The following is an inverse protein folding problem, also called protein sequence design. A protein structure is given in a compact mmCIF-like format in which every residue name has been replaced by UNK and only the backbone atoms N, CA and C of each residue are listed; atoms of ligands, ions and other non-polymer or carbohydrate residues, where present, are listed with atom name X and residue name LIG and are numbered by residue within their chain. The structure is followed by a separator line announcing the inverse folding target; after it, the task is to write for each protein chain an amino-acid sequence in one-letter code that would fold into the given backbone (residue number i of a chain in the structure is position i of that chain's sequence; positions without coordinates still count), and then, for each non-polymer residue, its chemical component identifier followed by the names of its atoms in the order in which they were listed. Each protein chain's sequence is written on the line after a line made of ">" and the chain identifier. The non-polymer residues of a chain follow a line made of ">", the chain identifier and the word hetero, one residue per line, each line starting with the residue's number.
data_IF_035423972498
#
_entry.id   IF_035423972498
#
_cell.length_a   1.000
_cell.length_b   1.000
_cell.length_c   1.000
_cell.angle_alpha   90.00
_cell.angle_beta   90.00
_cell.angle_gamma   90.00
#
_symmetry.space_group_name_H-M   'P 1'
#
loop_
_entity.id
_entity.type
_entity.pdbx_description
1 polymer ?
#
# COMPACT_ATOMS: atom_id res chain seq x y z
N UNK A 1 -38.16 72.89 -27.91
CA UNK A 1 -39.23 72.10 -26.59
C UNK A 1 -39.42 71.08 -27.31
N UNK A 2 -38.88 70.27 -25.55
CA UNK A 2 -39.63 69.73 -24.09
C UNK A 2 -40.50 68.58 -24.74
N UNK A 3 -39.46 67.55 -24.45
CA UNK A 3 -39.41 66.72 -23.10
C UNK A 3 -40.49 65.48 -23.06
N UNK A 4 -39.37 64.23 -22.64
CA UNK A 4 -40.32 63.39 -21.80
C UNK A 4 -41.56 62.91 -21.77
N UNK A 5 -41.53 61.63 -21.69
CA UNK A 5 -42.46 60.47 -21.14
C UNK A 5 -43.17 59.20 -21.92
N UNK A 6 -43.76 57.88 -21.60
CA UNK A 6 -43.03 57.03 -20.43
C UNK A 6 -43.33 55.47 -20.85
N UNK A 7 -42.79 54.82 -19.42
CA UNK A 7 -43.15 53.81 -19.16
C UNK A 7 -42.50 52.13 -20.42
N UNK A 8 -41.47 51.72 -20.67
CA UNK A 8 -41.66 50.58 -19.95
C UNK A 8 -42.31 49.09 -19.98
N UNK A 9 -41.35 48.47 -20.79
CA UNK A 9 -41.92 46.79 -20.57
C UNK A 9 -40.31 45.87 -21.00
N UNK A 10 -39.14 46.51 -19.69
CA UNK A 10 -38.31 45.28 -19.71
C UNK A 10 -38.50 43.97 -20.48
N UNK A 11 -38.29 43.27 -21.84
CA UNK A 11 -37.82 41.77 -22.45
C UNK A 11 -37.17 41.30 -20.87
N UNK A 12 -37.83 40.79 -20.16
CA UNK A 12 -36.45 39.87 -18.62
C UNK A 12 -36.04 38.77 -19.91
N UNK A 13 -35.22 39.19 -19.96
CA UNK A 13 -34.32 37.69 -21.01
C UNK A 13 -34.46 36.60 -19.64
N UNK A 14 -35.08 35.66 -19.85
CA UNK A 14 -35.01 34.42 -19.11
C UNK A 14 -33.65 33.66 -19.29
N UNK A 15 -32.76 34.33 -18.47
CA UNK A 15 -31.23 33.60 -18.37
C UNK A 15 -31.50 32.38 -17.42
N UNK A 16 -31.64 30.82 -18.51
CA UNK A 16 -31.93 29.44 -17.86
C UNK A 16 -30.27 29.23 -17.59
N UNK A 17 -29.90 29.70 -16.25
CA UNK A 17 -28.72 29.03 -15.55
C UNK A 17 -28.77 27.35 -16.27
N UNK A 18 -27.69 26.75 -16.57
CA UNK A 18 -27.93 25.70 -16.61
C UNK A 18 -27.27 25.09 -14.79
N UNK A 19 -28.56 24.59 -14.24
CA UNK A 19 -27.92 23.86 -12.86
C UNK A 19 -26.81 23.01 -13.48
N UNK A 20 -25.68 23.16 -13.05
CA UNK A 20 -24.39 22.19 -13.39
C UNK A 20 -24.67 20.84 -11.75
N UNK A 21 -25.38 20.09 -12.03
CA UNK A 21 -26.08 19.20 -11.35
C UNK A 21 -24.48 18.37 -11.30
N UNK A 22 -24.06 18.28 -9.63
CA UNK A 22 -22.21 17.79 -9.58
C UNK A 22 -22.58 16.55 -9.40
N UNK A 23 -22.38 15.76 -10.86
CA UNK A 23 -22.33 14.40 -11.07
C UNK A 23 -21.18 14.00 -10.25
N UNK A 24 -21.20 13.34 -8.95
CA UNK A 24 -20.18 12.50 -8.32
C UNK A 24 -19.30 11.54 -9.12
N UNK A 25 -18.48 11.81 -9.66
CA UNK A 25 -17.34 10.85 -10.46
C UNK A 25 -17.52 9.14 -9.53
N UNK A 26 -18.00 8.46 -10.02
CA UNK A 26 -18.22 7.14 -9.60
C UNK A 26 -17.09 6.58 -9.72
N UNK A 27 -15.66 6.53 -8.55
CA UNK A 27 -14.48 5.98 -8.17
C UNK A 27 -14.66 4.40 -8.96
N UNK A 28 -14.17 4.37 -10.39
CA UNK A 28 -14.12 3.36 -10.97
C UNK A 28 -12.58 2.66 -10.64
N UNK A 29 -12.37 2.64 -9.70
CA UNK A 29 -11.16 2.11 -9.73
C UNK A 29 -11.47 0.14 -9.09
N UNK A 30 -10.42 -0.60 -9.96
CA UNK A 30 -11.06 -2.04 -9.54
C UNK A 30 -10.09 -1.83 -8.23
N UNK A 31 -11.54 -1.93 -7.40
CA UNK A 31 -11.23 -2.40 -5.63
C UNK A 31 -10.67 -3.58 -5.62
N UNK A 32 -9.18 -4.03 -5.41
CA UNK A 32 -8.85 -5.25 -5.05
C UNK A 32 -9.69 -5.40 -4.09
N UNK A 33 -10.71 -6.54 -3.26
CA UNK A 33 -11.45 -6.97 -1.97
C UNK A 33 -9.86 -7.58 -0.97
N UNK A 34 -9.35 -6.80 0.03
CA UNK A 34 -8.73 -7.32 0.75
C UNK A 34 -9.64 -7.53 1.74
N UNK A 35 -9.08 -9.00 2.06
CA UNK A 35 -10.04 -9.69 2.86
C UNK A 35 -9.87 -9.57 4.92
N UNK A 36 -8.65 -8.74 5.00
CA UNK A 36 -8.77 -7.72 6.20
C UNK A 36 -7.76 -6.90 6.35
N UNK A 37 -8.69 -5.56 7.26
CA UNK A 37 -8.10 -4.48 7.88
C UNK A 37 -7.04 -4.21 8.72
N UNK A 38 -5.45 -3.91 7.95
CA UNK A 38 -4.59 -4.05 9.09
C UNK A 38 -4.46 -2.47 9.22
N UNK A 39 -4.00 -2.42 10.30
CA UNK A 39 -3.97 -0.97 11.14
C UNK A 39 -2.38 -0.72 10.85
N UNK A 40 -2.17 0.61 11.62
CA UNK A 40 -0.75 0.99 12.07
C UNK A 40 0.13 1.20 10.12
N UNK A 41 1.43 1.24 10.30
CA UNK A 41 2.62 1.96 9.44
C UNK A 41 2.57 0.86 8.39
N UNK A 42 2.68 -0.78 9.46
CA UNK A 42 2.58 -2.03 8.39
C UNK A 42 1.58 -2.29 7.77
N UNK A 43 0.73 -2.41 8.09
CA UNK A 43 -0.53 -2.27 7.91
C UNK A 43 -1.00 -1.37 6.61
N UNK A 44 -0.66 -0.16 6.33
CA UNK A 44 -0.58 0.54 4.98
C UNK A 44 -0.08 0.33 3.85
N UNK A 45 1.41 -0.60 4.41
CA UNK A 45 2.25 -0.71 3.36
C UNK A 45 1.89 -1.91 2.79
N UNK A 46 1.30 -2.91 3.93
CA UNK A 46 1.00 -4.72 3.09
C UNK A 46 -0.12 -4.20 2.33
N UNK A 47 -1.08 -3.88 2.64
CA UNK A 47 -2.19 -3.55 1.96
C UNK A 47 -2.32 -2.68 0.52
N UNK A 48 -1.09 -2.08 0.59
CA UNK A 48 -0.93 -1.59 -0.46
C UNK A 48 0.12 -2.11 -1.68
N UNK A 49 1.16 -2.91 -0.95
CA UNK A 49 2.03 -4.08 -1.76
C UNK A 49 0.53 -4.83 -2.25
N UNK A 50 -0.35 -5.66 -1.54
CA UNK A 50 -1.51 -6.41 -1.41
C UNK A 50 -1.83 -6.36 -2.71
N UNK A 51 -2.21 -5.04 -3.13
CA UNK A 51 -3.24 -4.37 -3.67
C UNK A 51 -2.52 -4.15 -5.18
N UNK A 52 -1.26 -3.84 -5.20
CA UNK A 52 -0.32 -4.26 -6.15
C UNK A 52 -0.18 -5.41 -7.05
N UNK A 53 0.44 -6.32 -5.97
CA UNK A 53 0.98 -7.75 -6.76
C UNK A 53 -0.87 -8.25 -7.25
N UNK A 54 -1.92 -7.75 -6.28
CA UNK A 54 -3.10 -8.31 -7.09
C UNK A 54 -3.33 -7.74 -8.48
N UNK A 55 -2.85 -6.81 -8.44
CA UNK A 55 -3.40 -6.09 -10.10
C UNK A 55 -2.54 -6.95 -11.21
N UNK A 56 -1.13 -7.55 -10.49
CA UNK A 56 -0.38 -8.07 -11.18
C UNK A 56 -0.48 -9.07 -11.67
N UNK A 57 -1.49 -10.05 -10.80
CA UNK A 57 -1.44 -11.41 -10.78
C UNK A 57 0.13 -12.27 -10.01
N UNK A 58 0.51 -11.67 -9.11
CA UNK A 58 2.25 -12.05 -8.76
C UNK A 58 1.87 -12.22 -7.23
N UNK A 59 1.07 -12.76 -6.40
CA UNK A 59 0.79 -12.80 -5.38
C UNK A 59 1.69 -13.33 -4.45
N UNK A 60 1.66 -14.77 -5.08
CA UNK A 60 2.50 -16.13 -4.60
C UNK A 60 4.09 -15.77 -5.15
N UNK A 61 4.27 -15.17 -5.71
CA UNK A 61 5.77 -15.00 -6.09
C UNK A 61 6.11 -13.90 -5.66
N UNK A 62 5.23 -12.55 -4.76
CA UNK A 62 6.11 -12.00 -4.57
C UNK A 62 6.08 -12.19 -2.74
N UNK A 63 5.29 -13.03 -2.33
CA UNK A 63 5.04 -13.88 -1.42
C UNK A 63 6.31 -14.47 -1.16
N UNK A 64 6.36 -15.86 -1.63
CA UNK A 64 7.74 -16.22 -1.46
C UNK A 64 9.57 -15.14 -1.82
N UNK A 65 9.55 -14.35 -2.41
CA UNK A 65 10.36 -13.77 -2.64
C UNK A 65 10.72 -12.85 -0.70
N UNK A 66 9.73 -11.97 -0.41
CA UNK A 66 9.36 -11.66 0.84
C UNK A 66 10.15 -12.44 1.96
N UNK A 67 9.31 -14.12 1.98
CA UNK A 67 9.92 -15.06 2.89
C UNK A 67 11.38 -14.94 2.84
N UNK A 68 11.86 -14.77 1.33
CA UNK A 68 13.55 -15.17 1.25
C UNK A 68 14.26 -13.73 1.93
N UNK A 69 14.27 -12.65 1.66
CA UNK A 69 14.39 -11.23 2.64
C UNK A 69 14.18 -11.63 3.40
N UNK A 70 13.25 -11.46 4.61
CA UNK A 70 12.99 -11.92 5.71
C UNK A 70 13.75 -13.08 6.56
N UNK A 71 13.99 -14.50 5.92
CA UNK A 71 15.34 -15.19 6.07
C UNK A 71 16.93 -14.46 6.10
N UNK A 72 17.12 -13.94 5.02
CA UNK A 72 18.69 -13.51 4.71
C UNK A 72 18.34 -11.88 5.87
N UNK A 73 17.71 -11.46 6.09
CA UNK A 73 17.33 -10.02 7.26
C UNK A 73 17.98 -11.15 8.53
N UNK A 74 17.58 -11.66 8.76
CA UNK A 74 17.46 -13.14 10.18
C UNK A 74 18.87 -13.94 10.49
N UNK A 75 19.38 -14.10 9.14
CA UNK A 75 20.63 -14.51 9.32
C UNK A 75 21.90 -14.04 9.35
N UNK A 76 21.59 -12.62 8.42
CA UNK A 76 23.26 -12.15 8.55
C UNK A 76 22.67 -10.63 9.60
N UNK A 77 22.77 -10.59 10.54
CA UNK A 77 23.11 -9.97 11.58
C UNK A 77 23.30 -8.42 11.13
N UNK A 78 24.63 -8.02 10.49
CA UNK A 78 25.04 -7.25 9.69
C UNK A 78 24.35 -6.48 8.84
N UNK A 79 23.56 -7.04 8.14
CA UNK A 79 22.29 -6.18 7.23
C UNK A 79 21.69 -5.82 8.33
N UNK A 80 20.89 -6.63 8.94
CA UNK A 80 20.18 -5.84 10.21
C UNK A 80 20.20 -4.71 11.14
N UNK A 81 21.61 -4.63 11.34
CA UNK A 81 22.32 -3.57 12.13
C UNK A 81 22.41 -2.18 10.83
N UNK A 82 23.13 -2.57 9.37
CA UNK A 82 23.05 -1.38 8.32
C UNK A 82 21.52 -1.34 8.36
N UNK A 83 20.01 -1.79 8.34
CA UNK A 83 18.75 -1.60 7.94
C UNK A 83 18.47 -0.06 9.01
N UNK A 84 18.95 -0.76 10.61
CA UNK A 84 18.33 -0.21 12.00
C UNK A 84 19.33 1.29 12.29
N UNK A 85 20.43 1.09 11.58
CA UNK A 85 21.32 2.30 11.52
C UNK A 85 20.89 3.56 11.28
N UNK A 86 20.54 4.78 11.98
CA UNK A 86 20.12 6.00 11.44
C UNK A 86 21.45 6.90 11.00
N UNK A 87 22.62 6.55 10.96
CA UNK A 87 23.49 7.42 10.80
C UNK A 87 23.48 7.43 8.98
N UNK A 88 23.34 6.39 8.77
CA UNK A 88 23.22 6.23 6.96
C UNK A 88 22.35 6.87 6.03
N UNK A 89 22.71 7.89 5.32
CA UNK A 89 22.53 8.60 4.59
C UNK A 89 21.57 7.69 3.58
N UNK A 90 19.93 8.16 3.37
CA UNK A 90 19.10 7.25 2.72
C UNK A 90 19.18 6.82 1.27
N UNK A 91 20.28 8.10 0.61
CA UNK A 91 20.76 7.57 -0.91
C UNK A 91 21.36 6.23 -0.53
N UNK A 92 22.64 6.03 0.49
CA UNK A 92 23.62 4.70 0.49
C UNK A 92 22.42 3.78 0.85
N UNK A 93 21.64 3.59 1.65
CA UNK A 93 20.48 3.10 1.93
C UNK A 93 19.91 2.29 0.89
N UNK A 94 19.21 3.15 0.07
CA UNK A 94 18.58 2.79 -1.28
C UNK A 94 19.73 2.28 -2.15
N UNK A 95 21.23 2.42 -2.26
CA UNK A 95 21.57 1.91 -3.14
C UNK A 95 22.34 0.28 -2.77
N UNK A 96 22.63 0.19 -1.54
CA UNK A 96 22.86 -1.06 -1.06
C UNK A 96 21.90 -2.21 -1.27
N UNK A 97 20.60 -1.55 -1.00
CA UNK A 97 19.38 -2.59 -0.95
C UNK A 97 18.85 -2.86 -2.83
N UNK A 98 19.26 -1.88 -3.22
CA UNK A 98 19.25 -1.87 -4.91
C UNK A 98 20.34 -2.72 -5.10
N UNK A 99 21.16 -2.93 -4.86
CA UNK A 99 22.46 -3.79 -5.01
C UNK A 99 22.27 -5.57 -4.54
N UNK A 100 21.92 -5.54 -3.31
CA UNK A 100 21.25 -6.85 -2.59
C UNK A 100 19.85 -7.52 -3.53
N UNK A 101 19.12 -6.84 -3.68
CA UNK A 101 18.03 -7.00 -4.79
C UNK A 101 17.85 -7.31 -6.37
N UNK A 102 19.09 -6.77 -6.91
CA UNK A 102 19.84 -6.98 -8.49
C UNK A 102 20.78 -8.78 -7.99
N UNK A 103 21.03 -8.97 -7.54
CA UNK A 103 21.70 -10.33 -7.00
C UNK A 103 21.08 -11.20 -6.92
N UNK A 104 19.72 -11.24 -6.09
CA UNK A 104 18.87 -12.26 -5.51
C UNK A 104 18.02 -12.32 -7.22
N UNK A 105 17.77 -11.10 -8.20
CA UNK A 105 16.60 -11.37 -9.26
C UNK A 105 15.07 -11.87 -8.83
N UNK A 106 15.12 -10.54 -7.84
CA UNK A 106 13.73 -10.14 -7.54
C UNK A 106 12.42 -9.54 -8.24
N UNK A 107 11.37 -9.94 -8.23
CA UNK A 107 10.08 -9.35 -9.37
C UNK A 107 10.58 -7.70 -9.10
N UNK A 108 9.89 -7.06 -9.94
CA UNK A 108 9.69 -5.61 -10.50
C UNK A 108 8.83 -5.24 -9.34
N UNK A 109 7.84 -5.86 -8.70
CA UNK A 109 6.74 -5.58 -7.56
C UNK A 109 7.25 -5.16 -6.62
N UNK A 110 8.59 -6.14 -6.23
CA UNK A 110 9.47 -6.01 -5.04
C UNK A 110 10.26 -5.50 -4.85
N UNK A 111 11.04 -5.06 -5.92
CA UNK A 111 12.09 -3.96 -6.19
C UNK A 111 11.66 -2.66 -6.14
N UNK A 112 10.16 -2.28 -6.45
CA UNK A 112 9.65 -0.80 -6.69
C UNK A 112 9.49 -0.97 -5.17
N UNK A 113 8.65 -1.43 -4.62
CA UNK A 113 8.52 -1.86 -2.74
C UNK A 113 9.70 -1.18 -2.05
N UNK A 114 10.31 -2.10 -2.33
CA UNK A 114 11.66 -1.96 -1.88
C UNK A 114 12.37 -0.40 -2.00
N UNK A 115 12.22 -0.35 -2.97
CA UNK A 115 12.24 1.32 -3.60
C UNK A 115 11.80 2.36 -2.45
N UNK A 116 10.70 2.45 -2.98
CA UNK A 116 9.53 3.00 -2.07
C UNK A 116 9.65 3.02 -0.45
N UNK A 117 10.16 1.64 -0.02
CA UNK A 117 10.89 1.54 1.85
C UNK A 117 11.60 2.23 2.06
N UNK A 118 12.89 2.40 0.97
CA UNK A 118 14.35 3.00 1.20
C UNK A 118 13.83 4.58 1.31
N UNK A 119 13.20 5.04 -0.19
CA UNK A 119 12.92 6.84 0.03
C UNK A 119 12.47 7.10 1.23
N UNK A 120 11.23 6.11 2.09
CA UNK A 120 10.69 6.76 3.23
C UNK A 120 11.28 6.45 4.35
N UNK A 121 12.24 5.69 4.01
CA UNK A 121 13.42 5.79 5.77
C UNK A 121 12.91 4.51 6.39
N UNK A 122 12.00 3.59 5.93
CA UNK A 122 11.05 2.56 6.71
C UNK A 122 12.01 1.20 6.35
N UNK A 123 12.55 1.04 6.34
CA UNK A 123 13.22 -0.06 5.90
C UNK A 123 13.54 -0.91 7.20
N UNK A 124 13.51 -0.63 7.85
CA UNK A 124 13.51 -1.04 9.53
C UNK A 124 12.22 -1.59 10.15
N UNK A 125 11.19 -1.37 9.57
CA UNK A 125 9.66 -2.03 9.30
C UNK A 125 9.24 -2.81 8.64
N UNK A 126 10.35 -3.42 7.69
CA UNK A 126 10.38 -4.68 6.92
C UNK A 126 9.87 -5.74 7.32
N UNK A 127 10.15 -6.42 8.58
CA UNK A 127 9.75 -7.22 9.61
C UNK A 127 8.94 -7.14 9.52
N UNK A 128 7.81 -6.57 10.20
CA UNK A 128 6.35 -6.36 10.63
C UNK A 128 5.94 -5.96 9.83
N UNK A 129 6.10 -5.57 8.30
CA UNK A 129 5.82 -5.43 7.06
C UNK A 129 5.35 -7.05 6.52
N UNK A 130 5.99 -7.41 6.52
CA UNK A 130 6.21 -9.16 5.81
C UNK A 130 5.60 -9.77 6.49
N UNK A 131 5.18 -9.68 8.08
CA UNK A 131 4.28 -10.50 8.64
C UNK A 131 2.89 -10.20 8.61
N UNK A 132 2.61 -8.69 8.59
CA UNK A 132 1.37 -8.13 8.33
C UNK A 132 1.17 -8.71 6.83
N UNK A 133 1.70 -9.10 5.62
CA UNK A 133 1.82 -9.43 4.58
C UNK A 133 1.34 -11.09 4.46
N UNK A 134 1.82 -11.79 5.62
CA UNK A 134 1.88 -13.35 5.77
C UNK A 134 -0.07 -13.27 6.29
N UNK A 135 -0.26 -12.33 6.65
CA UNK A 135 -1.43 -12.17 7.86
C UNK A 135 -2.69 -11.99 6.48
N UNK A 136 -2.86 -11.08 5.79
CA UNK A 136 -3.43 -11.26 4.64
C UNK A 136 -3.24 -12.36 3.46
N UNK A 137 -2.41 -12.81 3.08
CA UNK A 137 -2.18 -13.91 2.50
C UNK A 137 -2.71 -15.00 3.26
N UNK A 138 -3.11 -15.57 4.20
CA UNK A 138 -3.84 -16.46 5.33
C UNK A 138 -5.51 -16.31 5.50
N UNK A 139 -5.37 -14.72 5.48
CA UNK A 139 -7.14 -14.23 5.27
C UNK A 139 -7.30 -14.25 3.90
N UNK A 140 -6.63 -14.44 2.61
CA UNK A 140 -6.99 -14.72 1.32
C UNK A 140 -7.31 -16.34 1.29
N UNK A 141 -6.51 -16.74 2.01
CA UNK A 141 -6.84 -18.36 1.28
C UNK A 141 -7.88 -18.81 2.60
N UNK A 142 -8.73 -17.78 3.49
CA UNK A 142 -9.77 -18.30 4.28
C UNK A 142 -8.90 -18.94 5.31
N UNK A 143 -7.71 -19.01 5.71
CA UNK A 143 -6.97 -20.03 6.70
C UNK A 143 -7.16 -18.92 8.11
N UNK A 144 -7.70 -19.93 9.20
CA UNK A 144 -7.00 -19.06 10.34
C UNK A 144 -6.08 -19.68 11.35
N UNK A 145 -5.20 -19.57 11.67
CA UNK A 145 -3.95 -19.90 12.78
C UNK A 145 -5.20 -20.06 14.30
N UNK A 146 -5.32 -21.30 14.88
CA UNK A 146 -5.91 -21.44 16.31
C UNK A 146 -4.41 -22.66 17.04
N UNK A 147 -4.26 -22.31 17.81
CA UNK A 147 -3.72 -22.66 18.79
C UNK A 147 -4.69 -23.56 20.08
N UNK A 148 -4.70 -24.79 19.76
CA UNK A 148 -5.37 -25.44 20.86
C UNK A 148 -4.49 -25.82 22.03
N UNK A 149 -5.27 -25.69 23.36
CA UNK A 149 -4.57 -25.95 24.43
C UNK A 149 -5.44 -26.87 24.99
N UNK A 150 -5.17 -28.04 25.19
CA UNK A 150 -6.21 -29.47 26.12
C UNK A 150 -4.99 -29.96 27.18
N UNK A 151 -5.70 -29.59 28.28
CA UNK A 151 -5.12 -30.59 29.00
C UNK A 151 -5.21 -31.89 29.09
N UNK A 152 -4.03 -32.67 29.34
CA UNK A 152 -3.94 -33.98 29.47
C UNK A 152 -4.27 -34.58 30.87
N UNK A 153 -4.98 -35.52 31.05
CA UNK A 153 -5.60 -36.17 32.48
C UNK A 153 -4.49 -37.31 32.51
N UNK A 154 -3.88 -37.64 33.41
CA UNK A 154 -3.10 -38.74 33.57
C UNK A 154 -4.08 -39.71 35.05
N UNK A 155 -4.45 -40.96 34.60
CA UNK A 155 -4.62 -42.02 35.20
C UNK A 155 -3.40 -43.05 35.63
#
# INVERSE_FOLDING_TARGET
>A
MTSFTSFSLAKRALISVPKFVRGYATPTSKIVKIPLTLYGIEGRYSTALFTAASKKNNLEHVETELMKVKSVIEKDPKIRSFLEDPSLSRQKKKDGVHQLLKDGNYCDTTKNFFTVLAENGRLTETIKIINAYQSLMTANRNEIPVTIISAKVGF
#
